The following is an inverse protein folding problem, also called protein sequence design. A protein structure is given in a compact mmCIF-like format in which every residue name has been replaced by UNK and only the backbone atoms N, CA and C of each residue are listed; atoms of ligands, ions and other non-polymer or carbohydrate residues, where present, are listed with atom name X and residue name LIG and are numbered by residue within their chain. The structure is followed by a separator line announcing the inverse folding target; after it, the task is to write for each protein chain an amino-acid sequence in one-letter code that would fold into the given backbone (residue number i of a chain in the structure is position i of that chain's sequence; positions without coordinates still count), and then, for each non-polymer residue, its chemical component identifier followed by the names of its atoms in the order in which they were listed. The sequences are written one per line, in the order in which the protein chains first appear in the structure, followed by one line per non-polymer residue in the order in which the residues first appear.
data_IF_241654696933
#
_entry.id   IF_241654696933
#
_cell.length_a   1.000
_cell.length_b   1.000
_cell.length_c   1.000
_cell.angle_alpha   90.00
_cell.angle_beta   90.00
_cell.angle_gamma   90.00
#
_symmetry.space_group_name_H-M   'P 1'
#
loop_
_entity.id
_entity.type
_entity.pdbx_description
1 polymer ?
#
# COMPACT_ATOMS: atom_id res chain seq x y z
N UNK A 1 -9.13 3.97 24.42
CA UNK A 1 -8.74 3.14 23.47
C UNK A 1 -8.47 4.09 22.27
N UNK A 2 -6.84 3.41 22.37
CA UNK A 2 -6.05 3.80 20.82
C UNK A 2 -6.92 4.13 19.42
N UNK A 3 -6.59 5.05 18.74
CA UNK A 3 -7.22 4.76 17.58
C UNK A 3 -7.14 4.25 16.83
N UNK A 4 -5.85 3.49 16.89
CA UNK A 4 -5.28 2.19 15.70
C UNK A 4 -6.48 0.67 16.32
N UNK A 5 -6.56 1.00 17.82
CA UNK A 5 -7.42 -0.35 18.14
C UNK A 5 -9.00 -0.01 17.31
N UNK A 6 -9.09 0.56 17.13
CA UNK A 6 -10.62 1.27 16.91
C UNK A 6 -10.59 0.90 15.28
N UNK A 7 -9.75 0.78 14.41
CA UNK A 7 -9.25 0.79 12.89
C UNK A 7 -9.35 -0.19 12.82
N UNK A 8 -8.21 -1.37 13.82
CA UNK A 8 -7.86 -2.77 13.41
C UNK A 8 -9.49 -3.82 13.85
N UNK A 9 -10.70 -2.97 14.49
CA UNK A 9 -11.42 -3.97 14.88
C UNK A 9 -12.46 -3.84 13.34
N UNK A 10 -12.10 -3.20 12.50
CA UNK A 10 -12.93 -2.85 11.50
C UNK A 10 -12.67 -3.84 10.43
N UNK A 11 -11.35 -4.73 10.72
CA UNK A 11 -11.09 -5.84 9.85
C UNK A 11 -11.74 -7.30 10.31
N UNK A 12 -11.70 -8.16 9.38
CA UNK A 12 -12.34 -9.44 9.88
C UNK A 12 -11.37 -9.83 10.36
N UNK A 13 -11.63 -11.10 11.65
CA UNK A 13 -10.73 -11.21 12.49
C UNK A 13 -9.40 -12.25 12.11
N UNK A 14 -9.47 -13.06 10.52
CA UNK A 14 -8.26 -13.46 10.69
C UNK A 14 -7.35 -12.48 10.28
N UNK A 15 -8.22 -11.39 8.93
CA UNK A 15 -7.12 -10.29 8.43
C UNK A 15 -6.09 -9.81 9.68
N UNK A 16 -7.21 -9.23 10.70
CA UNK A 16 -6.33 -8.42 11.69
C UNK A 16 -5.40 -9.35 12.33
N UNK A 17 -4.91 -10.72 12.41
CA UNK A 17 -3.92 -11.49 12.91
C UNK A 17 -2.99 -11.57 11.89
N UNK A 18 -3.19 -11.35 10.49
CA UNK A 18 -2.22 -11.31 9.72
C UNK A 18 -1.81 -9.86 9.76
N UNK A 19 -2.34 -8.66 9.72
CA UNK A 19 -1.85 -7.08 9.71
C UNK A 19 -1.00 -6.83 10.77
N UNK A 20 -1.44 -7.34 12.12
CA UNK A 20 -0.93 -7.86 13.91
C UNK A 20 0.76 -7.97 13.07
N UNK A 21 1.04 -8.96 12.82
CA UNK A 21 2.25 -9.84 12.40
C UNK A 21 3.15 -9.33 11.27
N UNK A 22 2.39 -8.30 10.36
CA UNK A 22 3.18 -7.92 9.17
C UNK A 22 2.93 -8.94 8.02
N UNK A 23 2.21 -9.87 7.88
CA UNK A 23 2.36 -11.22 7.08
C UNK A 23 1.77 -10.72 5.64
N UNK A 24 2.92 -9.57 5.11
CA UNK A 24 2.17 -9.06 3.86
C UNK A 24 1.79 -10.23 2.86
N UNK A 25 2.26 -11.33 2.54
CA UNK A 25 1.69 -12.61 1.87
C UNK A 25 0.52 -12.76 1.58
N UNK A 26 -0.03 -12.72 3.07
CA UNK A 26 -1.14 -13.22 3.18
C UNK A 26 -1.90 -12.81 3.80
N UNK A 27 -2.16 -11.17 3.97
CA UNK A 27 -2.93 -10.21 3.75
C UNK A 27 -2.97 -9.94 2.63
N UNK A 28 -1.97 -10.08 1.22
CA UNK A 28 -2.52 -10.05 -0.29
C UNK A 28 -3.52 -11.16 -0.50
N UNK A 29 -2.69 -12.48 -0.15
CA UNK A 29 -3.53 -13.92 0.00
C UNK A 29 -5.17 -13.36 0.20
N UNK A 30 -5.26 -12.90 1.33
CA UNK A 30 -6.71 -13.21 1.68
C UNK A 30 -7.62 -11.90 0.80
N UNK A 31 -7.19 -11.10 0.33
CA UNK A 31 -7.66 -10.02 -0.59
C UNK A 31 -8.17 -10.94 -2.18
N UNK A 32 -7.15 -12.12 -2.73
CA UNK A 32 -7.15 -13.00 -3.38
C UNK A 32 -7.87 -13.73 -3.38
N UNK A 33 -8.14 -14.45 -2.24
CA UNK A 33 -8.57 -16.09 -2.30
C UNK A 33 -10.09 -15.70 -2.18
N UNK A 34 -10.99 -14.55 -1.34
CA UNK A 34 -12.14 -14.80 -0.87
C UNK A 34 -13.03 -13.62 -1.84
N UNK A 35 -12.84 -13.50 -3.12
CA UNK A 35 -12.62 -12.67 -4.48
C UNK A 35 -13.84 -11.48 -3.65
N UNK A 36 -13.00 -10.83 -2.68
CA UNK A 36 -13.56 -9.47 -1.60
C UNK A 36 -13.68 -8.26 -2.58
N UNK A 37 -14.87 -8.45 -2.76
CA UNK A 37 -15.57 -6.37 -3.58
C UNK A 37 -15.63 -5.78 -2.16
N UNK A 38 -15.13 -5.45 -1.26
CA UNK A 38 -14.88 -4.78 -0.50
C UNK A 38 -14.30 -4.10 -0.45
N UNK A 39 -14.21 -2.62 -0.80
CA UNK A 39 -13.38 -1.65 -0.76
C UNK A 39 -13.39 -1.11 0.79
N UNK A 40 -14.35 -1.30 1.42
CA UNK A 40 -14.41 -1.16 2.76
C UNK A 40 -13.40 -1.99 3.67
N UNK A 41 -13.16 -2.68 3.15
CA UNK A 41 -12.09 -3.55 3.96
C UNK A 41 -10.46 -3.03 3.47
N UNK A 42 -10.30 -2.62 2.42
CA UNK A 42 -8.89 -1.84 1.63
C UNK A 42 -8.88 -0.58 2.14
N UNK A 43 -9.90 -0.01 2.37
CA UNK A 43 -10.03 1.02 2.40
C UNK A 43 -9.70 1.14 4.49
N UNK A 44 -10.52 -0.04 5.35
CA UNK A 44 -9.96 0.07 6.83
C UNK A 44 -8.70 -0.55 7.21
N UNK A 45 -7.96 -1.08 6.26
CA UNK A 45 -6.29 -1.49 6.03
C UNK A 45 -5.61 -0.09 6.08
N UNK A 46 -5.79 0.57 4.57
CA UNK A 46 -5.43 2.02 4.29
C UNK A 46 -5.39 3.26 5.69
N UNK A 47 -6.71 2.95 5.94
CA UNK A 47 -6.49 3.87 7.07
C UNK A 47 -6.09 3.29 8.12
N UNK A 48 -5.81 2.14 8.79
CA UNK A 48 -4.99 1.58 9.89
C UNK A 48 -3.14 1.44 9.46
N UNK A 49 -2.73 1.50 8.11
CA UNK A 49 -1.29 1.66 7.70
C UNK A 49 -0.94 2.95 8.13
N UNK A 50 -1.50 4.38 7.69
CA UNK A 50 -1.90 5.86 7.83
C UNK A 50 -1.31 5.90 9.27
N UNK A 51 -2.34 5.32 10.47
CA UNK A 51 -2.40 5.65 12.05
C UNK A 51 -1.36 5.12 12.32
N UNK A 52 -0.84 3.88 12.04
CA UNK A 52 0.67 2.65 12.16
C UNK A 52 2.20 3.41 11.90
N UNK A 53 2.07 4.36 10.66
CA UNK A 53 2.73 4.83 10.28
C UNK A 53 4.38 3.56 9.49
N UNK A 54 3.64 2.32 9.96
CA UNK A 54 4.50 1.41 9.45
C UNK A 54 5.32 1.26 7.99
N UNK A 55 6.21 1.22 6.97
CA UNK A 55 6.22 1.28 5.73
C UNK A 55 5.56 -0.05 5.00
N UNK A 56 6.05 -1.04 5.69
CA UNK A 56 5.32 -2.06 4.98
C UNK A 56 3.73 -2.62 4.64
N UNK A 57 3.36 -1.95 6.25
CA UNK A 57 1.67 -1.68 6.09
C UNK A 57 1.40 -0.93 4.83
N UNK A 58 2.02 -0.05 4.28
CA UNK A 58 1.78 1.32 3.60
C UNK A 58 2.18 0.08 1.93
N UNK A 59 2.88 -0.50 1.97
CA UNK A 59 3.19 -1.64 0.89
C UNK A 59 2.42 -2.78 0.37
N UNK A 60 1.69 -2.99 1.75
CA UNK A 60 0.76 -4.02 1.57
C UNK A 60 -0.43 -3.43 1.30
N UNK A 61 -1.17 -2.33 1.67
CA UNK A 61 -1.97 -1.39 1.08
C UNK A 61 -1.98 -0.89 -0.36
N UNK A 62 -0.67 -0.85 -0.93
CA UNK A 62 -0.53 0.14 -2.22
C UNK A 62 -0.70 -1.39 -3.16
N UNK A 63 -0.17 -2.78 -2.88
CA UNK A 63 -0.25 -3.91 -3.38
C UNK A 63 -1.99 -4.66 -3.58
N UNK A 64 -2.51 -4.23 -2.23
CA UNK A 64 -4.24 -4.55 -2.43
C UNK A 64 -4.93 -3.54 -3.02
N UNK A 65 -4.50 -2.51 -3.52
CA UNK A 65 -5.55 -1.61 -4.53
C UNK A 65 -5.13 -1.74 -6.15
N UNK A 66 -3.39 -1.86 -6.36
CA UNK A 66 -2.94 -2.09 -6.97
C UNK A 66 -2.88 -3.30 -8.36
N UNK A 67 -3.26 -4.51 -7.49
CA UNK A 67 -2.99 -5.92 -7.69
C UNK A 67 -4.98 -6.86 -7.84
N UNK A 68 -5.14 -6.56 -6.19
CA UNK A 68 -6.81 -6.43 -5.86
C UNK A 68 -7.78 -5.97 -6.33
N UNK A 69 -8.01 -4.75 -6.60
CA UNK A 69 -8.15 -3.44 -6.31
C UNK A 69 -8.41 -2.74 -7.39
N UNK A 70 -7.99 -3.31 -8.66
CA UNK A 70 -7.72 -2.12 -9.88
C UNK A 70 -8.68 -1.75 -10.79
N UNK A 71 -9.46 -1.88 -10.47
CA UNK A 71 -10.67 -1.72 -11.30
C UNK A 71 -12.02 -0.66 -10.45
N UNK A 72 -11.08 -0.36 -9.43
CA UNK A 72 -11.66 1.26 -8.54
C UNK A 72 -11.16 2.13 -8.87
N UNK A 73 -11.85 2.84 -9.46
CA UNK A 73 -11.54 4.65 -9.93
C UNK A 73 -10.27 5.45 -9.52
N UNK A 74 -10.01 4.92 -8.32
CA UNK A 74 -9.09 5.58 -7.11
C UNK A 74 -8.08 4.58 -6.90
N UNK A 75 -8.01 3.07 -7.36
CA UNK A 75 -7.01 2.25 -6.78
C UNK A 75 -5.53 2.74 -7.15
N UNK A 76 -5.00 3.73 -8.04
CA UNK A 76 -3.92 4.00 -8.63
C UNK A 76 -3.70 5.12 -8.27
N UNK A 77 -4.09 6.22 -8.09
CA UNK A 77 -4.34 7.13 -7.08
C UNK A 77 -3.55 6.86 -5.39
N UNK A 78 -4.50 5.70 -5.03
CA UNK A 78 -4.26 5.19 -3.56
C UNK A 78 -2.96 4.19 -3.18
N UNK A 79 -2.77 3.57 -4.46
CA UNK A 79 -1.39 2.45 -4.41
C UNK A 79 -0.20 3.79 -4.43
N UNK A 80 -0.46 4.76 -5.54
CA UNK A 80 0.81 5.54 -5.36
C UNK A 80 0.69 6.39 -4.35
N UNK A 81 -0.17 6.77 -3.11
CA UNK A 81 -0.17 7.80 -1.98
C UNK A 81 0.57 6.90 -1.23
N UNK A 82 0.21 5.35 -0.76
CA UNK A 82 0.75 4.27 -0.17
C UNK A 82 2.31 4.18 -0.64
N UNK A 83 3.03 3.95 -1.40
CA UNK A 83 3.99 3.66 -1.82
C UNK A 83 4.84 4.88 -1.50
N UNK A 84 4.88 6.27 -1.86
CA UNK A 84 5.45 7.12 -1.21
C UNK A 84 5.76 7.33 -0.08
N UNK A 85 4.40 7.69 0.62
CA UNK A 85 4.38 7.13 2.26
C UNK A 85 5.55 6.40 2.84
N UNK A 86 5.33 4.94 1.99
CA UNK A 86 6.32 4.07 2.46
C UNK A 86 8.07 4.43 2.23
N UNK A 87 8.15 5.22 0.82
CA UNK A 87 9.29 5.77 0.81
C UNK A 87 9.84 6.89 1.70
N UNK A 88 8.78 7.87 2.14
CA UNK A 88 9.29 8.89 2.86
C UNK A 88 9.50 8.38 4.58
N UNK A 89 8.78 6.78 5.11
CA UNK A 89 9.03 6.78 6.06
C UNK A 89 9.90 5.81 6.48
N UNK A 90 10.77 5.45 4.94
CA UNK A 90 12.67 4.99 5.15
C UNK A 90 13.17 6.23 4.90
N UNK A 91 12.85 7.13 5.05
CA UNK A 91 13.46 7.99 4.44
C UNK A 91 14.40 8.43 3.10
N UNK A 92 13.44 7.35 1.68
CA UNK A 92 13.98 7.09 0.89
C UNK A 92 15.83 6.47 1.08
N UNK A 93 16.13 5.34 2.11
CA UNK A 93 16.83 4.90 2.27
C UNK A 93 16.88 3.53 2.01
N UNK A 94 15.82 2.46 1.47
CA UNK A 94 15.51 1.42 0.93
C UNK A 94 15.63 1.61 -0.68
N UNK A 95 16.60 1.08 -0.88
CA UNK A 95 16.98 0.76 -2.35
C UNK A 95 16.12 -0.11 -3.48
N UNK A 96 15.61 -1.03 -2.54
CA UNK A 96 15.11 -2.07 -3.28
C UNK A 96 13.21 -1.24 -3.37
N UNK A 97 13.00 -1.04 -2.46
CA UNK A 97 11.53 0.14 -2.53
C UNK A 97 11.50 1.03 -3.29
N UNK A 98 12.59 2.13 -3.45
CA UNK A 98 12.46 2.76 -4.46
C UNK A 98 12.71 2.07 -6.03
N UNK A 99 13.68 0.73 -6.25
CA UNK A 99 13.51 0.53 -7.46
C UNK A 99 12.57 0.09 -7.89
N UNK A 100 11.45 -0.79 -7.28
CA UNK A 100 10.42 -1.38 -7.16
C UNK A 100 9.03 0.40 -7.65
N UNK A 101 9.08 1.05 -6.94
CA UNK A 101 8.36 2.19 -7.36
C UNK A 101 8.89 2.66 -8.60
N UNK A 102 10.28 2.73 -9.45
CA UNK A 102 10.53 3.39 -10.55
C UNK A 102 10.10 1.90 -12.00
N UNK A 103 9.36 0.93 -11.07
CA UNK A 103 8.74 0.20 -12.25
C UNK A 103 7.41 0.48 -12.79
N UNK A 104 6.86 1.53 -12.00
CA UNK A 104 5.71 1.84 -11.99
C UNK A 104 5.82 2.84 -13.26
N UNK A 105 6.43 3.12 -13.92
CA UNK A 105 6.50 4.23 -15.20
C UNK A 105 6.73 2.97 -16.70
N UNK A 106 6.29 2.03 -16.39
CA UNK A 106 6.22 1.15 -17.22
C UNK A 106 4.26 0.75 -17.40
N UNK A 107 3.97 1.05 -16.64
CA UNK A 107 2.48 0.49 -16.03
C UNK A 107 1.37 1.50 -16.58
N UNK A 108 0.43 1.32 -17.79
CA UNK A 108 0.37 2.30 -18.05
C UNK A 108 -1.03 2.96 -17.09
N UNK A 109 -1.37 2.64 -15.97
CA UNK A 109 -2.75 3.35 -14.65
C UNK A 109 -1.88 3.97 -14.19
N UNK A 110 -0.54 4.03 -14.08
CA UNK A 110 0.22 4.97 -12.76
C UNK A 110 0.89 6.17 -14.21
N UNK A 111 0.32 6.20 -15.46
CA UNK A 111 -0.11 7.64 -16.03
C UNK A 111 -0.24 9.05 -14.86
N UNK A 112 -0.69 8.83 -13.72
CA UNK A 112 -1.13 9.57 -12.72
C UNK A 112 -0.50 10.15 -12.32
N UNK A 113 0.87 9.48 -11.99
CA UNK A 113 2.46 9.95 -11.25
C UNK A 113 3.17 10.84 -12.11
N UNK A 114 3.30 12.23 -11.56
CA UNK A 114 3.93 13.12 -12.08
C UNK A 114 5.17 12.74 -12.04
N UNK A 115 5.97 12.91 -13.66
CA UNK A 115 7.27 13.06 -13.77
C UNK A 115 8.78 13.16 -13.12
N UNK A 116 8.23 14.25 -12.07
CA UNK A 116 8.85 14.85 -11.24
C UNK A 116 9.14 13.78 -9.96
N UNK A 117 8.16 13.18 -9.42
CA UNK A 117 8.51 12.03 -8.60
C UNK A 117 9.26 10.83 -9.04
N UNK A 118 9.62 10.60 -10.08
CA UNK A 118 10.41 9.37 -10.62
C UNK A 118 11.74 9.70 -10.63
N UNK A 119 11.83 11.54 -11.01
CA UNK A 119 13.00 11.91 -11.28
C UNK A 119 14.02 12.03 -10.29
N UNK A 120 12.68 12.30 -8.86
CA UNK A 120 13.66 12.45 -7.62
C UNK A 120 13.76 11.18 -6.57
N UNK A 121 13.34 10.21 -7.54
CA UNK A 121 13.54 8.74 -6.76
C UNK A 121 15.10 8.04 -7.68
N UNK A 122 14.90 8.54 -9.29
CA UNK A 122 16.41 8.54 -9.71
C UNK A 122 17.70 9.16 -9.12
N UNK A 123 17.53 10.24 -8.99
CA UNK A 123 18.66 11.15 -8.67
C UNK A 123 19.06 10.43 -6.51
N UNK A 124 17.84 9.93 -5.92
CA UNK A 124 18.13 9.35 -4.72
C UNK A 124 18.99 7.98 -4.91
N UNK A 125 18.81 7.06 -6.03
CA UNK A 125 19.70 6.12 -6.06
C UNK A 125 21.18 6.35 -6.47
N UNK A 126 21.37 7.38 -7.16
CA UNK A 126 22.86 7.71 -7.77
C UNK A 126 23.61 7.71 -6.55
#
# INVERSE_FOLDING_TARGET
MRSEEILLQQLPEELRGLVERQDVEKIIGYFFEYDIEERRIADALSRYAITAEEANLHLVAAEVYSLCLPYLDDAFELAFFHEWRALELTDFSDRKMMENFLENKEHPDFDIIPASYYHYIEDKIK
#
